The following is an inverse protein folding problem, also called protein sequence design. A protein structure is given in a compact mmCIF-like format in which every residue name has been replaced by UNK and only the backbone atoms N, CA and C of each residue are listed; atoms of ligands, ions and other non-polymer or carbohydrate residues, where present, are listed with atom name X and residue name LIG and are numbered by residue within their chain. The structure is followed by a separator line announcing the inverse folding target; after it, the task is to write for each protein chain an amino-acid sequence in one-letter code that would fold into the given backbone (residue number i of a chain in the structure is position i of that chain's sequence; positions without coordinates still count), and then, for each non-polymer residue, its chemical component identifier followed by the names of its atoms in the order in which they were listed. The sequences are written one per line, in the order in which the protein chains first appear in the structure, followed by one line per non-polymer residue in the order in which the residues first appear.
data_IF_511301857723
#
_entry.id   IF_511301857723
#
_cell.length_a   1.000
_cell.length_b   1.000
_cell.length_c   1.000
_cell.angle_alpha   90.00
_cell.angle_beta   90.00
_cell.angle_gamma   90.00
#
_symmetry.space_group_name_H-M   'P 1'
#
loop_
_entity.id
_entity.type
_entity.pdbx_description
1 polymer ?
#
# COMPACT_ATOMS: atom_id res chain seq x y z
N UNK A 1 8.13 21.78 0.05
CA UNK A 1 9.12 20.87 0.16
C UNK A 1 8.81 19.70 -1.51
N UNK A 2 9.87 19.74 -1.72
CA UNK A 2 9.86 19.35 -3.60
C UNK A 2 9.63 17.73 -3.26
N UNK A 3 9.67 17.13 -4.76
CA UNK A 3 9.09 15.77 -4.49
C UNK A 3 10.47 14.86 -4.33
N UNK A 4 11.81 15.26 -3.91
CA UNK A 4 12.82 14.57 -3.88
C UNK A 4 13.22 14.21 -2.32
N UNK A 5 12.92 16.14 -1.29
CA UNK A 5 12.45 15.98 -0.19
C UNK A 5 11.83 15.06 0.02
N UNK A 6 10.15 15.21 -0.13
CA UNK A 6 9.14 14.50 0.37
C UNK A 6 9.62 12.70 -0.07
N UNK A 7 10.11 12.67 -0.91
CA UNK A 7 10.29 10.70 -1.09
C UNK A 7 11.55 10.53 -0.44
N UNK A 8 12.24 11.53 0.52
CA UNK A 8 13.41 11.09 1.32
C UNK A 8 12.57 10.69 2.81
N UNK A 9 12.20 11.89 2.87
CA UNK A 9 11.44 11.75 4.62
C UNK A 9 10.30 10.88 4.54
N UNK A 10 9.75 10.94 3.63
CA UNK A 10 8.44 9.60 4.02
C UNK A 10 8.49 8.39 3.38
N UNK A 11 9.42 7.97 1.68
CA UNK A 11 9.31 6.87 1.65
C UNK A 11 10.94 5.95 2.84
N UNK A 12 11.59 7.07 2.88
CA UNK A 12 12.73 6.19 3.62
C UNK A 12 12.33 5.97 5.03
N UNK A 13 11.89 6.95 5.55
CA UNK A 13 11.00 6.39 7.16
C UNK A 13 10.17 5.32 7.25
N UNK A 14 9.28 5.50 6.17
CA UNK A 14 8.36 3.95 6.54
C UNK A 14 8.58 3.38 5.95
N UNK A 15 9.99 2.56 4.96
CA UNK A 15 10.88 1.81 4.85
C UNK A 15 11.77 1.23 6.27
N UNK A 16 12.45 2.45 7.11
CA UNK A 16 13.31 2.22 8.25
C UNK A 16 12.34 1.42 9.40
N UNK A 17 11.17 2.39 9.61
CA UNK A 17 10.36 2.22 10.36
C UNK A 17 9.09 1.22 9.87
N UNK A 18 8.57 0.88 9.52
CA UNK A 18 7.28 0.51 9.14
C UNK A 18 6.23 0.26 9.78
N UNK A 19 4.85 1.22 9.73
CA UNK A 19 3.73 1.15 10.74
C UNK A 19 3.19 0.02 10.44
N UNK A 20 2.71 -0.75 11.38
CA UNK A 20 1.36 -1.79 11.80
C UNK A 20 2.32 -3.01 10.51
N UNK A 21 3.72 -3.50 10.36
CA UNK A 21 4.40 -4.42 10.74
C UNK A 21 4.45 -5.72 11.23
N UNK A 22 3.15 -6.79 11.11
CA UNK A 22 2.99 -7.53 12.51
C UNK A 22 2.12 -8.47 11.54
N UNK A 23 1.63 -9.67 12.05
CA UNK A 23 0.35 -10.38 11.70
C UNK A 23 -0.79 -9.80 12.78
N UNK A 24 -1.62 -10.35 12.12
CA UNK A 24 -3.35 -9.93 12.76
C UNK A 24 -3.62 -10.77 13.47
N UNK A 25 -3.73 -11.54 14.45
CA UNK A 25 -4.60 -12.51 15.08
C UNK A 25 -5.72 -12.69 14.57
N UNK A 26 -6.80 -11.19 14.68
CA UNK A 26 -8.16 -11.34 14.87
C UNK A 26 -8.15 -10.92 13.24
N UNK A 27 -7.31 -11.06 12.35
CA UNK A 27 -8.09 -10.78 10.45
C UNK A 27 -8.90 -11.84 10.65
N UNK A 28 -9.82 -11.07 9.88
CA UNK A 28 -11.11 -12.07 8.97
C UNK A 28 -10.76 -12.25 7.22
N UNK A 29 -9.74 -11.33 7.18
CA UNK A 29 -9.33 -11.48 5.81
C UNK A 29 -8.01 -11.27 5.60
N UNK A 30 -7.52 -12.22 4.64
CA UNK A 30 -6.07 -12.13 4.23
C UNK A 30 -5.66 -12.35 2.56
N UNK A 31 -4.96 -11.51 2.16
CA UNK A 31 -4.65 -11.61 1.05
C UNK A 31 -3.13 -11.48 1.14
N UNK A 32 -2.60 -11.91 0.20
CA UNK A 32 -0.66 -11.89 -0.37
C UNK A 32 -1.07 -11.40 -1.71
N UNK A 33 0.25 -10.88 -1.91
CA UNK A 33 0.98 -10.20 -3.57
C UNK A 33 2.33 -10.55 -3.67
N UNK A 34 2.67 -10.75 -4.97
CA UNK A 34 3.82 -10.82 -4.98
C UNK A 34 4.37 -10.07 -6.50
N UNK A 35 5.70 -9.81 -6.70
CA UNK A 35 6.20 -8.84 -7.94
C UNK A 35 7.40 -9.83 -8.51
N UNK A 36 7.45 -10.60 -8.96
CA UNK A 36 8.55 -11.67 -8.78
C UNK A 36 9.80 -10.90 -9.89
N UNK A 37 9.43 -9.90 -10.60
CA UNK A 37 10.70 -8.94 -11.26
C UNK A 37 11.55 -8.36 -10.09
N UNK A 38 10.72 -8.08 -8.81
CA UNK A 38 11.85 -6.79 -8.03
C UNK A 38 11.49 -8.19 -6.75
N UNK A 39 11.25 -9.29 -6.70
CA UNK A 39 11.00 -10.36 -5.68
C UNK A 39 10.33 -9.80 -4.35
N UNK A 40 9.56 -8.73 -4.39
CA UNK A 40 8.81 -8.55 -3.44
C UNK A 40 7.58 -9.24 -3.42
N UNK A 41 7.46 -9.57 -2.00
CA UNK A 41 6.27 -10.06 -1.33
C UNK A 41 5.49 -9.69 -0.28
N UNK A 42 4.26 -9.43 -0.61
CA UNK A 42 3.66 -8.62 1.10
C UNK A 42 2.41 -9.31 1.21
N UNK A 43 2.24 -9.98 1.97
CA UNK A 43 0.81 -10.44 3.17
C UNK A 43 0.19 -9.32 3.76
N UNK A 44 -0.63 -9.26 3.61
CA UNK A 44 -1.92 -8.02 4.24
C UNK A 44 -3.29 -8.83 4.77
N UNK A 45 -2.83 -8.24 6.22
CA UNK A 45 -4.10 -8.82 7.21
C UNK A 45 -5.19 -7.83 7.69
N UNK A 46 -6.41 -8.28 7.33
CA UNK A 46 -7.16 -6.77 7.28
C UNK A 46 -8.74 -7.77 8.56
N UNK A 47 -9.01 -6.70 9.55
CA UNK A 47 -10.01 -7.27 10.20
C UNK A 47 -11.31 -6.03 9.89
N UNK A 48 -12.58 -6.65 9.31
CA UNK A 48 -13.52 -6.27 8.29
C UNK A 48 -14.43 -6.47 9.67
N UNK A 49 -15.25 -5.20 9.46
CA UNK A 49 -16.56 -5.58 10.72
C UNK A 49 -17.18 -4.93 9.93
N UNK A 50 -18.57 -5.25 9.19
CA UNK A 50 -19.45 -4.67 8.90
C UNK A 50 -19.06 -4.50 7.04
N UNK A 51 -18.81 -2.90 6.94
CA UNK A 51 -18.56 -2.43 5.97
C UNK A 51 -17.00 -1.57 5.81
N UNK A 52 -16.76 -1.75 6.84
CA UNK A 52 -15.17 -0.76 7.79
C UNK A 52 -14.04 -1.63 8.39
N UNK A 53 -13.07 -1.18 8.05
CA UNK A 53 -11.81 -1.39 8.00
C UNK A 53 -11.06 -1.48 9.54
N UNK A 54 -11.53 -2.15 10.32
CA UNK A 54 -11.37 -1.83 11.83
C UNK A 54 -9.92 -1.96 12.38
N UNK A 55 -9.17 -2.45 11.75
CA UNK A 55 -7.53 -2.95 12.01
C UNK A 55 -6.82 -3.51 10.37
N UNK A 56 -5.62 -3.36 10.49
CA UNK A 56 -4.78 -3.68 9.17
C UNK A 56 -3.75 -3.38 9.39
N UNK A 57 -2.73 -4.34 8.84
CA UNK A 57 -1.39 -4.75 9.13
C UNK A 57 -0.86 -5.48 8.14
N UNK A 58 0.55 -5.75 7.94
CA UNK A 58 1.21 -6.65 6.76
C UNK A 58 2.56 -6.88 7.30
N UNK A 59 2.63 -8.25 6.34
CA UNK A 59 4.34 -8.77 6.66
C UNK A 59 4.74 -8.86 5.28
N UNK A 60 6.36 -8.99 4.94
CA UNK A 60 6.48 -9.26 3.91
C UNK A 60 8.09 -9.10 3.55
N UNK A 61 8.34 -9.10 2.37
CA UNK A 61 9.84 -8.30 2.56
C UNK A 61 9.85 -8.13 0.68
N UNK A 62 10.58 -7.33 0.26
CA UNK A 62 10.79 -6.12 -0.85
C UNK A 62 11.64 -5.06 -0.73
N UNK A 63 11.49 -4.72 -1.81
CA UNK A 63 12.16 -3.10 -1.87
C UNK A 63 11.64 -2.09 -1.16
N UNK A 64 12.59 -0.72 -0.55
CA UNK A 64 12.17 -0.23 -0.25
C UNK A 64 10.87 0.81 -0.67
N UNK A 65 10.46 1.15 -1.88
CA UNK A 65 9.31 1.60 -2.40
C UNK A 65 7.95 0.18 -1.43
N UNK A 66 7.67 -0.74 -1.80
CA UNK A 66 6.77 -1.78 -1.16
C UNK A 66 6.63 -1.86 -0.20
N UNK A 67 7.78 -1.66 0.86
CA UNK A 67 7.66 -1.90 1.73
C UNK A 67 6.57 -0.41 2.58
N UNK A 68 7.80 0.95 2.56
CA UNK A 68 6.71 2.06 2.30
C UNK A 68 5.29 2.26 1.66
N UNK A 69 5.10 1.77 0.62
CA UNK A 69 3.95 1.91 0.20
C UNK A 69 2.86 1.01 1.20
N UNK A 70 2.84 -0.02 1.49
CA UNK A 70 2.56 -1.00 2.03
C UNK A 70 1.96 -0.18 4.12
N UNK A 71 3.31 0.09 4.08
CA UNK A 71 3.70 1.28 5.37
C UNK A 71 2.07 2.37 5.46
N UNK A 72 2.43 2.85 4.53
CA UNK A 72 1.42 4.36 4.64
C UNK A 72 -0.15 3.72 3.94
N UNK A 73 -0.24 3.04 3.19
CA UNK A 73 -1.33 2.17 2.63
C UNK A 73 -2.20 1.84 4.39
N UNK A 74 -1.64 0.69 5.06
CA UNK A 74 -1.89 0.54 6.54
C UNK A 74 -2.36 1.89 7.32
N UNK A 75 -1.52 2.93 7.01
CA UNK A 75 -2.21 4.38 8.04
C UNK A 75 -3.39 4.61 7.36
N UNK A 76 -3.27 4.61 6.19
CA UNK A 76 -4.57 5.60 5.34
C UNK A 76 -6.09 4.37 5.46
N UNK A 77 -5.79 3.05 5.18
CA UNK A 77 -6.86 2.54 5.23
C UNK A 77 -7.40 1.68 6.71
N UNK A 78 -6.51 2.06 7.74
CA UNK A 78 -6.95 1.67 9.12
C UNK A 78 -8.21 2.75 9.41
N UNK A 79 -9.74 2.35 10.30
CA UNK A 79 -10.89 2.93 10.39
C UNK A 79 -11.51 3.25 9.03
N UNK A 80 -11.07 3.16 7.42
CA UNK A 80 -12.02 3.51 6.99
C UNK A 80 -12.97 2.54 6.05
N UNK A 81 -14.24 3.03 5.52
CA UNK A 81 -15.20 2.24 4.92
C UNK A 81 -14.35 1.30 3.71
N UNK A 82 -14.92 0.25 3.33
CA UNK A 82 -14.44 -0.67 2.27
C UNK A 82 -14.58 0.28 0.69
N UNK A 83 -15.49 1.26 1.02
CA UNK A 83 -15.81 2.08 -0.17
C UNK A 83 -14.59 3.01 -0.40
N UNK A 84 -14.40 3.86 0.50
CA UNK A 84 -13.31 4.95 0.97
C UNK A 84 -11.60 4.19 0.73
N UNK A 85 -11.78 2.93 0.80
CA UNK A 85 -10.65 2.33 0.69
C UNK A 85 -10.34 2.28 -1.20
N UNK A 86 -11.26 1.40 -1.88
CA UNK A 86 -11.30 1.44 -3.43
C UNK A 86 -11.23 2.93 -3.97
N UNK A 87 -11.77 4.25 -3.37
CA UNK A 87 -11.51 5.32 -3.97
C UNK A 87 -10.30 5.44 -3.36
N UNK A 88 -9.35 5.36 -2.45
CA UNK A 88 -8.01 6.09 -2.14
C UNK A 88 -7.32 5.34 -3.12
N UNK A 89 -7.41 3.66 -3.00
CA UNK A 89 -6.71 2.84 -4.25
C UNK A 89 -6.50 3.85 -5.61
N UNK A 90 -7.98 4.41 -5.94
CA UNK A 90 -7.81 4.64 -7.33
C UNK A 90 -7.30 6.40 -7.25
N UNK A 91 -7.07 6.61 -6.13
CA UNK A 91 -6.41 7.84 -6.26
C UNK A 91 -4.56 7.95 -5.64
N UNK A 92 -4.72 6.95 -5.18
CA UNK A 92 -2.99 6.28 -5.48
C UNK A 92 -2.88 5.96 -6.73
N UNK A 93 -3.61 5.00 -7.28
CA UNK A 93 -2.89 4.60 -8.68
C UNK A 93 -2.79 6.24 -9.59
N UNK A 94 -3.78 6.89 -9.37
CA UNK A 94 -3.40 8.09 -10.38
C UNK A 94 -2.38 9.41 -9.56
N UNK A 95 -2.00 8.98 -9.14
CA UNK A 95 -0.11 9.52 -8.51
C UNK A 95 0.87 9.12 -8.57
N UNK A 96 1.06 7.36 -8.37
CA UNK A 96 1.55 6.68 -9.01
C UNK A 96 1.80 6.64 -10.95
N UNK A 97 1.00 6.28 -11.47
CA UNK A 97 0.50 6.36 -12.66
C UNK A 97 1.53 8.00 -13.70
N UNK A 98 0.30 8.42 -12.91
CA UNK A 98 0.54 9.93 -13.87
C UNK A 98 1.15 11.10 -13.33
N UNK A 99 1.96 10.96 -12.28
CA UNK A 99 2.56 11.73 -11.24
C UNK A 99 1.81 12.76 -10.87
N UNK A 100 0.68 12.89 -10.24
CA UNK A 100 -0.39 13.82 -10.03
C UNK A 100 -0.01 13.85 -8.36
N UNK A 101 -0.16 14.81 -7.60
CA UNK A 101 -0.14 14.94 -6.60
C UNK A 101 -1.34 15.55 -5.82
N UNK A 102 -1.23 15.07 -4.28
CA UNK A 102 -2.66 15.46 -3.50
C UNK A 102 -2.40 16.03 -2.42
N UNK A 103 -2.12 17.39 -2.63
CA UNK A 103 -1.83 18.44 -1.74
C UNK A 103 -2.40 18.34 -0.13
N UNK A 104 -3.56 17.57 -0.28
CA UNK A 104 -4.20 16.79 1.36
C UNK A 104 -3.73 15.85 1.84
N UNK A 105 -2.53 15.30 1.29
CA UNK A 105 -2.07 14.00 1.45
C UNK A 105 -0.69 13.96 0.73
N UNK A 106 0.26 14.30 1.64
CA UNK A 106 1.64 14.42 1.25
C UNK A 106 1.95 12.98 1.25
N UNK A 107 2.45 12.30 2.81
CA UNK A 107 2.10 11.00 2.57
C UNK A 107 2.15 10.05 1.08
N UNK A 108 0.71 9.53 0.74
CA UNK A 108 0.78 9.33 -0.98
C UNK A 108 0.94 9.76 -2.01
N UNK A 109 1.60 11.92 -1.70
CA UNK A 109 2.24 12.30 -3.21
C UNK A 109 3.60 11.79 -2.75
N UNK A 110 4.29 11.47 -2.10
CA UNK A 110 5.36 11.23 -2.14
C UNK A 110 5.90 9.72 -2.96
N UNK A 111 4.94 9.25 -3.13
CA UNK A 111 5.06 8.35 -4.32
C UNK A 111 5.04 8.66 -5.87
N UNK A 112 4.42 9.86 -5.78
CA UNK A 112 3.95 10.67 -7.21
C UNK A 112 5.44 10.39 -8.13
N UNK A 113 6.85 10.52 -7.96
CA UNK A 113 7.90 10.37 -8.92
C UNK A 113 7.81 9.03 -9.27
N UNK A 114 7.35 7.98 -8.49
CA UNK A 114 7.56 6.65 -9.04
C UNK A 114 7.25 6.46 -10.86
N UNK A 115 6.43 7.49 -10.80
CA UNK A 115 5.27 7.43 -12.64
C UNK A 115 6.50 7.26 -13.67
N UNK A 116 7.60 8.09 -13.68
CA UNK A 116 8.62 7.86 -14.60
C UNK A 116 9.76 6.53 -14.45
N UNK A 117 9.09 5.90 -13.52
CA UNK A 117 9.75 4.31 -13.23
C UNK A 117 8.65 3.29 -13.56
N UNK A 118 8.23 2.64 -14.64
CA UNK A 118 7.43 1.76 -14.80
C UNK A 118 7.51 0.80 -13.67
N UNK A 119 8.61 -0.04 -13.22
CA UNK A 119 9.07 -1.52 -12.58
C UNK A 119 8.15 -1.00 -11.56
N UNK A 120 8.66 0.23 -11.04
CA UNK A 120 9.18 1.04 -9.65
C UNK A 120 7.15 1.07 -9.19
N UNK A 121 6.02 1.50 -10.03
CA UNK A 121 5.00 1.47 -10.17
C UNK A 121 4.00 0.49 -9.58
N UNK A 122 4.64 -0.92 -10.06
CA UNK A 122 4.16 -1.98 -9.71
C UNK A 122 4.62 -2.49 -8.25
N UNK A 123 6.02 -1.97 -7.89
CA UNK A 123 6.84 -2.30 -6.80
C UNK A 123 5.19 -1.21 -5.62
N UNK A 124 5.01 0.18 -5.83
CA UNK A 124 4.17 0.95 -5.23
C UNK A 124 2.31 0.18 -4.74
N UNK A 125 2.73 -0.33 -6.03
CA UNK A 125 1.09 -1.02 -5.95
C UNK A 125 0.85 -2.40 -5.32
N UNK A 126 1.61 -2.90 -5.11
CA UNK A 126 1.91 -4.19 -4.94
C UNK A 126 0.37 -4.47 -3.52
N UNK A 127 1.44 -3.68 -2.00
CA UNK A 127 0.06 -4.09 -1.07
C UNK A 127 -1.02 -3.48 -1.35
N UNK A 128 -1.32 -2.52 -2.09
CA UNK A 128 -2.87 -1.85 -2.51
C UNK A 128 -3.40 -3.25 -3.09
N UNK A 129 -3.04 -3.43 -4.03
CA UNK A 129 -3.98 -4.74 -4.29
C UNK A 129 -3.79 -5.67 -3.31
N UNK A 130 -2.96 -6.39 -2.96
CA UNK A 130 -3.68 -7.51 -1.72
C UNK A 130 -4.63 -7.00 -0.70
N UNK A 131 -4.48 -5.86 -0.12
CA UNK A 131 -5.56 -5.17 0.56
C UNK A 131 -6.68 -5.13 -0.17
N UNK A 132 -7.09 -4.75 -1.30
CA UNK A 132 -8.08 -4.66 -1.98
C UNK A 132 -8.68 -6.06 -2.34
N UNK A 133 -7.80 -6.69 -2.13
CA UNK A 133 -7.97 -8.68 -2.52
C UNK A 133 -8.95 -8.86 -1.51
N UNK A 134 -8.10 -8.54 -0.34
CA UNK A 134 -8.48 -9.28 0.82
C UNK A 134 -9.77 -8.79 1.37
N UNK A 135 -10.06 -7.00 1.43
CA UNK A 135 -11.18 -6.53 1.67
C UNK A 135 -12.98 -6.76 1.13
N UNK A 136 -12.52 -7.35 -0.18
CA UNK A 136 -13.78 -7.95 -1.36
C UNK A 136 -13.31 -10.11 -0.52
N UNK A 137 -12.61 -11.01 0.53
CA UNK A 137 -12.27 -11.61 0.87
C UNK A 137 -11.94 -12.97 -0.26
N UNK A 138 -11.59 -12.21 -1.64
CA UNK A 138 -10.70 -13.07 -2.45
C UNK A 138 -9.38 -13.53 -1.83
N UNK A 139 -9.41 -14.94 -2.07
CA UNK A 139 -8.01 -15.76 -1.46
C UNK A 139 -6.70 -16.02 -2.26
N UNK A 140 -7.08 -15.32 -3.66
CA UNK A 140 -6.17 -15.14 -4.49
C UNK A 140 -5.20 -14.24 -4.46
N UNK A 141 -3.45 -14.94 -4.93
CA UNK A 141 -3.10 -14.49 -4.85
C UNK A 141 -2.71 -12.81 -5.87
N UNK A 142 -2.31 -11.98 -5.42
CA UNK A 142 -2.36 -10.13 -6.31
C UNK A 142 -1.03 -10.60 -6.89
N UNK A 143 -0.65 -10.65 -8.08
CA UNK A 143 0.75 -10.39 -9.33
C UNK A 143 1.09 -9.25 -9.18
N UNK A 144 2.15 -8.35 -9.73
CA UNK A 144 1.75 -7.19 -10.16
C UNK A 144 3.08 -7.03 -11.27
N UNK A 145 3.34 -8.74 -11.87
CA UNK A 145 4.82 -8.69 -12.68
C UNK A 145 4.27 -7.70 -14.27
#
# INVERSE_FOLDING_TARGET
MDLTELYQSVILDNNRRPRNFRKLPTANRIASGNNPVCGDEITVFVQVEGDRITDISFQGAGCAISQASASVMTQRLKGRTLAEAEAMFGRFKEIVTEGKQDEEDLDLSAFAGVHQFPARIKCATLGWHAAINAVHGESVTATTE
#
